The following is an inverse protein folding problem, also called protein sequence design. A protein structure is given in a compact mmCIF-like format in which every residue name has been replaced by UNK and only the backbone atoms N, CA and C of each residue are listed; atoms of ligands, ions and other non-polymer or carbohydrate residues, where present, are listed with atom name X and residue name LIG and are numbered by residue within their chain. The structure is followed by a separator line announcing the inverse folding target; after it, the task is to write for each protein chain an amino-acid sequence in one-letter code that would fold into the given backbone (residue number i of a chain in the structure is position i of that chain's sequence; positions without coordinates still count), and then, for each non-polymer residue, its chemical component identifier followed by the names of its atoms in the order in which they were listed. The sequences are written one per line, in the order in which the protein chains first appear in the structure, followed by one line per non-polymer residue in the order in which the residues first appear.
data_IF_208458932120
#
_entry.id   IF_208458932120
#
_cell.length_a   1.000
_cell.length_b   1.000
_cell.length_c   1.000
_cell.angle_alpha   90.00
_cell.angle_beta   90.00
_cell.angle_gamma   90.00
#
_symmetry.space_group_name_H-M   'P 1'
#
loop_
_entity.id
_entity.type
_entity.pdbx_description
1 polymer ?
#
# COMPACT_ATOMS: atom_id res chain seq x y z
N UNK A 1 -32.55 12.03 -2.36
CA UNK A 1 -31.48 12.22 -1.32
C UNK A 1 -31.44 10.99 -0.38
N UNK A 2 -30.23 10.27 -0.73
CA UNK A 2 -29.93 8.86 0.22
C UNK A 2 -29.32 9.18 1.52
N UNK A 3 -30.26 8.99 2.75
CA UNK A 3 -30.00 8.82 3.73
C UNK A 3 -29.02 7.94 4.38
N UNK A 4 -27.36 8.05 4.35
CA UNK A 4 -26.91 6.43 5.50
C UNK A 4 -27.14 6.72 6.97
N UNK A 5 -27.51 4.87 7.44
CA UNK A 5 -27.39 5.54 8.97
C UNK A 5 -25.65 4.38 9.23
N UNK A 6 -25.07 5.37 10.21
CA UNK A 6 -23.56 5.03 10.35
C UNK A 6 -23.79 4.29 12.14
N UNK A 7 -23.54 3.09 12.02
CA UNK A 7 -23.74 2.01 13.10
C UNK A 7 -22.18 1.15 13.35
N UNK A 8 -21.57 1.69 14.44
CA UNK A 8 -20.48 0.75 14.94
C UNK A 8 -20.65 0.84 16.54
N UNK A 9 -20.13 -0.63 16.93
CA UNK A 9 -19.95 -1.02 18.71
C UNK A 9 -18.65 -0.55 18.78
N UNK A 10 -17.60 0.23 17.78
CA UNK A 10 -16.48 0.71 18.47
C UNK A 10 -16.80 2.18 18.44
N UNK A 11 -16.08 2.94 19.34
CA UNK A 11 -16.27 4.24 19.16
C UNK A 11 -15.41 4.97 18.34
N UNK A 12 -14.24 4.32 17.68
CA UNK A 12 -12.99 5.14 17.10
C UNK A 12 -13.29 4.88 15.92
N UNK A 13 -14.05 3.51 15.07
CA UNK A 13 -14.73 3.25 14.48
C UNK A 13 -15.62 4.35 13.76
N UNK A 14 -16.57 4.47 15.12
CA UNK A 14 -17.50 5.95 14.97
C UNK A 14 -16.89 7.31 14.32
N UNK A 15 -16.23 7.51 14.82
CA UNK A 15 -15.36 8.67 14.86
C UNK A 15 -14.50 8.80 12.87
N UNK A 16 -13.90 7.60 12.89
CA UNK A 16 -13.66 7.29 11.08
C UNK A 16 -14.92 7.62 10.54
N UNK A 17 -15.64 6.36 10.41
CA UNK A 17 -16.90 6.71 9.63
C UNK A 17 -17.69 8.33 9.48
N UNK A 18 -17.44 8.73 10.79
CA UNK A 18 -18.06 10.53 10.97
C UNK A 18 -17.21 11.27 9.73
N UNK A 19 -15.54 11.32 9.81
CA UNK A 19 -14.86 11.92 9.24
C UNK A 19 -14.98 11.65 7.86
N UNK A 20 -15.19 10.32 7.24
CA UNK A 20 -15.54 10.16 6.01
C UNK A 20 -16.83 10.56 5.75
N UNK A 21 -17.96 10.44 6.11
CA UNK A 21 -18.89 10.63 5.53
C UNK A 21 -19.43 12.49 5.17
N UNK A 22 -18.57 13.39 6.32
CA UNK A 22 -18.59 14.67 6.46
C UNK A 22 -17.60 14.98 5.37
N UNK A 23 -16.47 14.07 4.79
CA UNK A 23 -15.34 14.47 3.78
C UNK A 23 -16.40 14.49 2.43
N UNK A 24 -17.15 13.34 2.50
CA UNK A 24 -17.80 13.31 1.00
C UNK A 24 -19.66 13.79 0.79
N UNK A 25 -19.68 14.92 2.18
CA UNK A 25 -20.96 15.43 1.66
C UNK A 25 -22.03 15.14 1.65
N UNK A 26 -21.85 13.67 3.04
CA UNK A 26 -23.21 12.62 2.92
C UNK A 26 -23.69 13.07 3.91
N UNK A 27 -25.19 13.02 3.64
CA UNK A 27 -26.11 13.30 4.76
C UNK A 27 -26.43 11.47 5.87
N UNK A 28 -26.14 12.10 6.81
CA UNK A 28 -26.38 10.72 8.05
C UNK A 28 -27.36 10.98 8.82
N UNK A 29 -27.93 10.00 9.81
CA UNK A 29 -28.55 9.95 10.86
C UNK A 29 -27.27 9.59 11.73
N UNK A 30 -26.99 10.47 12.94
CA UNK A 30 -26.62 9.48 14.15
C UNK A 30 -27.43 8.60 15.06
N UNK A 31 -27.69 7.55 15.37
CA UNK A 31 -28.31 6.73 16.12
C UNK A 31 -27.69 6.36 17.22
N UNK A 32 -28.22 7.08 18.42
CA UNK A 32 -27.85 6.91 19.83
C UNK A 32 -27.91 5.32 19.98
N UNK A 33 -27.18 4.18 20.67
CA UNK A 33 -27.69 2.99 21.19
C UNK A 33 -28.90 2.66 21.60
N UNK A 34 -29.87 2.01 20.92
CA UNK A 34 -31.06 2.13 21.63
C UNK A 34 -30.78 0.90 23.06
N UNK A 35 -31.42 1.14 23.86
CA UNK A 35 -31.57 0.23 25.03
C UNK A 35 -32.33 -1.00 24.49
N UNK A 36 -32.25 -1.58 25.32
CA UNK A 36 -32.23 -3.56 24.72
C UNK A 36 -33.68 -3.29 23.71
N UNK A 37 -34.86 -2.66 24.41
CA UNK A 37 -36.25 -3.52 24.21
C UNK A 37 -36.52 -2.38 22.52
N UNK A 38 -36.12 -1.79 22.01
CA UNK A 38 -35.72 -1.00 21.33
C UNK A 38 -35.44 -1.77 19.44
N UNK A 39 -34.59 -2.87 19.64
CA UNK A 39 -34.18 -3.53 18.56
C UNK A 39 -35.22 -4.02 17.68
N UNK A 40 -36.48 -4.62 18.41
CA UNK A 40 -37.29 -5.27 18.00
C UNK A 40 -38.29 -4.43 17.03
N UNK A 41 -38.14 -3.23 17.53
CA UNK A 41 -39.00 -2.03 16.74
C UNK A 41 -38.43 -1.54 15.43
N UNK A 42 -37.12 -1.48 15.84
CA UNK A 42 -36.33 -1.18 14.26
C UNK A 42 -36.05 -1.71 13.33
N UNK A 43 -36.26 -3.17 13.74
CA UNK A 43 -35.94 -4.58 12.76
C UNK A 43 -37.68 -4.25 11.80
N UNK A 44 -38.39 -3.54 12.30
CA UNK A 44 -39.51 -3.71 11.56
C UNK A 44 -40.27 -2.24 10.96
N UNK A 45 -38.88 -0.90 11.08
CA UNK A 45 -39.36 -0.26 9.78
C UNK A 45 -38.10 -0.58 8.50
N UNK A 46 -37.59 -1.22 8.64
CA UNK A 46 -36.41 -1.72 7.96
C UNK A 46 -37.18 -2.37 6.42
N UNK A 47 -38.67 -2.69 6.73
CA UNK A 47 -38.82 -3.40 5.25
C UNK A 47 -39.50 -2.77 4.43
N UNK A 48 -39.62 -0.89 5.10
CA UNK A 48 -39.52 -0.08 3.58
C UNK A 48 -38.60 -0.37 2.61
N UNK A 49 -39.38 -0.19 1.46
CA UNK A 49 -38.33 -0.05 -0.06
C UNK A 49 -37.61 0.80 -0.38
N UNK A 50 -36.25 1.33 0.35
CA UNK A 50 -35.08 2.17 0.18
C UNK A 50 -34.21 1.09 0.06
N UNK A 51 -33.26 1.20 -0.97
CA UNK A 51 -31.78 0.34 -1.89
C UNK A 51 -30.94 0.78 -0.65
N UNK A 52 -31.41 -0.80 0.71
CA UNK A 52 -29.70 -0.54 1.58
C UNK A 52 -29.26 -1.24 1.44
N UNK A 53 -27.62 -0.87 1.13
CA UNK A 53 -26.26 -0.97 0.46
C UNK A 53 -26.04 -1.40 1.67
N UNK A 54 -26.09 -3.12 2.18
CA UNK A 54 -25.27 -3.20 3.52
C UNK A 54 -24.10 -2.99 3.38
N UNK A 55 -23.29 -2.49 3.63
CA UNK A 55 -21.77 -2.57 3.83
C UNK A 55 -21.18 -3.36 4.46
N UNK A 56 -20.74 -4.87 3.75
CA UNK A 56 -19.79 -5.52 4.50
C UNK A 56 -18.40 -5.19 4.99
N UNK A 57 -17.87 -5.18 6.38
CA UNK A 57 -17.06 -4.59 6.80
C UNK A 57 -15.52 -5.41 6.72
N UNK A 58 -16.14 -6.87 6.29
CA UNK A 58 -14.75 -7.86 6.65
C UNK A 58 -14.94 -7.63 5.46
N UNK A 59 -14.85 -7.02 4.30
CA UNK A 59 -14.33 -7.39 2.75
C UNK A 59 -12.82 -6.56 3.35
N UNK A 60 -11.87 -7.19 2.36
CA UNK A 60 -10.39 -7.12 2.23
C UNK A 60 -10.25 -5.55 1.35
N UNK A 61 -9.76 -4.76 1.81
CA UNK A 61 -9.53 -3.39 0.93
C UNK A 61 -7.49 -3.50 0.51
N UNK A 62 -7.21 -3.20 -0.92
CA UNK A 62 -6.44 -2.93 -1.11
C UNK A 62 -5.67 -1.67 -1.30
N UNK A 63 -4.54 -1.20 -1.02
CA UNK A 63 -4.17 0.09 -1.28
C UNK A 63 -2.77 0.28 -1.96
N UNK A 64 -2.04 1.24 -2.26
CA UNK A 64 -0.88 1.33 -2.74
C UNK A 64 0.53 0.56 -1.77
N UNK A 65 0.41 0.54 -0.45
CA UNK A 65 0.81 -0.01 0.80
C UNK A 65 1.40 -1.63 0.57
N UNK A 66 -0.64 -1.87 0.03
CA UNK A 66 -0.61 -3.56 -0.25
C UNK A 66 0.29 -4.41 -1.18
N UNK A 67 0.27 -2.97 -2.42
CA UNK A 67 0.60 -3.67 -3.56
C UNK A 67 2.31 -3.29 -3.24
N UNK A 68 3.14 -2.45 -2.37
CA UNK A 68 4.50 -2.28 -2.12
C UNK A 68 4.80 -4.02 -0.73
N UNK A 69 4.33 -4.02 -0.41
CA UNK A 69 4.51 -5.15 0.45
C UNK A 69 4.19 -6.55 -0.07
N UNK A 70 3.20 -7.17 -1.27
CA UNK A 70 3.31 -8.23 -1.65
C UNK A 70 4.41 -8.02 -2.78
N UNK A 71 4.90 -6.68 -3.54
CA UNK A 71 6.01 -6.56 -4.08
C UNK A 71 7.14 -7.21 -3.75
N UNK A 72 7.49 -6.72 -2.05
CA UNK A 72 8.87 -7.13 -1.41
C UNK A 72 8.65 -8.51 -1.05
N UNK A 73 7.73 -9.11 -0.38
CA UNK A 73 7.63 -10.47 -0.89
C UNK A 73 7.71 -11.56 -1.87
N UNK A 74 7.15 -10.93 -3.32
CA UNK A 74 7.84 -11.55 -4.21
C UNK A 74 9.00 -11.46 -4.68
N UNK A 75 9.64 -10.61 -4.52
CA UNK A 75 11.11 -9.91 -4.66
C UNK A 75 12.29 -10.93 -3.91
N UNK A 76 11.53 -11.44 -2.76
CA UNK A 76 12.32 -12.13 -1.54
C UNK A 76 12.26 -13.46 -2.46
N UNK A 77 10.91 -14.48 -3.05
CA UNK A 77 10.64 -15.43 -2.66
C UNK A 77 10.96 -15.74 -4.24
N UNK A 78 11.10 -14.53 -5.38
CA UNK A 78 11.82 -14.73 -6.46
C UNK A 78 12.57 -13.44 -7.20
N UNK A 79 14.05 -13.82 -6.58
CA UNK A 79 14.92 -12.54 -6.52
C UNK A 79 16.03 -12.72 -7.98
N UNK A 80 15.53 -13.40 -8.58
CA UNK A 80 16.01 -13.47 -10.01
C UNK A 80 14.74 -13.43 -11.23
N UNK A 81 15.51 -11.39 -11.64
CA UNK A 81 14.46 -10.96 -12.47
C UNK A 81 13.93 -11.46 -13.81
N UNK A 82 15.05 -12.18 -14.34
CA UNK A 82 14.81 -13.52 -15.13
C UNK A 82 13.65 -14.37 -14.87
N UNK A 83 13.09 -14.65 -13.82
CA UNK A 83 11.84 -15.53 -14.00
C UNK A 83 10.79 -14.66 -13.43
N UNK A 84 10.67 -13.27 -13.51
CA UNK A 84 9.19 -12.35 -13.27
C UNK A 84 8.47 -12.67 -14.55
N UNK A 85 8.01 -14.00 -14.65
CA UNK A 85 7.23 -14.49 -15.82
C UNK A 85 6.28 -15.55 -15.10
N UNK A 86 4.97 -15.13 -15.66
CA UNK A 86 3.89 -16.37 -14.97
C UNK A 86 4.70 -17.87 -15.69
N UNK A 87 5.09 -18.21 -16.73
CA UNK A 87 5.97 -19.14 -17.62
C UNK A 87 7.03 -19.74 -16.08
N UNK A 88 8.19 -19.24 -16.03
CA UNK A 88 9.04 -19.06 -15.04
C UNK A 88 8.68 -19.44 -13.73
N UNK A 89 7.47 -19.27 -13.00
CA UNK A 89 7.38 -19.48 -12.05
C UNK A 89 5.84 -20.38 -11.75
N UNK A 90 5.45 -20.67 -12.93
CA UNK A 90 4.30 -21.49 -13.24
C UNK A 90 4.09 -22.93 -12.00
N UNK A 91 4.91 -23.69 -12.17
CA UNK A 91 5.43 -24.83 -10.83
C UNK A 91 5.19 -24.59 -10.05
N UNK A 92 5.33 -23.55 -9.24
CA UNK A 92 5.27 -22.96 -7.88
C UNK A 92 4.09 -21.64 -7.69
N UNK A 93 2.44 -22.44 -7.50
CA UNK A 93 1.22 -21.77 -6.62
C UNK A 93 1.22 -20.49 -6.09
N UNK A 94 2.28 -20.50 -4.96
CA UNK A 94 2.62 -19.51 -4.03
C UNK A 94 3.32 -17.93 -4.84
N UNK A 95 4.14 -18.35 -5.44
CA UNK A 95 4.97 -17.36 -6.25
C UNK A 95 3.48 -17.08 -7.74
N UNK A 96 2.67 -18.16 -8.68
CA UNK A 96 2.58 -17.65 -9.44
C UNK A 96 1.55 -16.38 -8.89
N UNK A 97 0.30 -16.92 -8.12
CA UNK A 97 -0.81 -16.40 -7.15
C UNK A 97 -0.34 -14.80 -6.88
N UNK A 98 0.79 -14.72 -6.07
CA UNK A 98 1.38 -13.32 -6.16
C UNK A 98 1.77 -12.31 -7.19
N UNK A 99 2.36 -12.92 -8.24
CA UNK A 99 2.53 -12.24 -9.15
C UNK A 99 1.63 -12.06 -10.19
N UNK A 100 0.45 -12.96 -10.10
CA UNK A 100 -1.14 -12.26 -10.79
C UNK A 100 -1.85 -11.35 -9.30
N UNK A 101 -1.19 -11.39 -8.30
CA UNK A 101 -1.94 -10.05 -7.28
C UNK A 101 -1.17 -8.78 -8.03
N UNK A 102 0.17 -8.85 -8.08
CA UNK A 102 0.85 -7.79 -8.38
C UNK A 102 0.28 -7.28 -9.74
N UNK A 103 0.04 -8.36 -10.61
CA UNK A 103 -0.36 -7.59 -12.29
C UNK A 103 -1.74 -7.06 -12.28
N UNK A 104 -2.49 -7.40 -10.99
CA UNK A 104 -3.99 -7.24 -11.12
C UNK A 104 -4.16 -5.99 -10.28
N UNK A 105 -2.89 -5.35 -9.41
CA UNK A 105 -2.73 -4.33 -8.78
C UNK A 105 -1.77 -2.96 -9.43
N UNK A 106 -1.38 -3.58 -10.34
CA UNK A 106 -0.72 -2.93 -11.03
C UNK A 106 -1.34 -2.28 -12.53
N UNK A 107 -2.49 -2.79 -12.32
CA UNK A 107 -3.28 -2.61 -13.61
C UNK A 107 -4.57 -1.21 -12.57
N UNK A 108 -5.28 -1.91 -11.39
CA UNK A 108 -6.07 -0.83 -10.83
C UNK A 108 -5.23 0.21 -11.16
N UNK A 109 -4.04 0.44 -9.87
CA UNK A 109 -3.32 1.56 -9.98
C UNK A 109 -2.68 2.35 -11.31
N UNK A 110 -2.87 2.19 -12.71
CA UNK A 110 -2.47 2.02 -13.85
C UNK A 110 -0.90 2.31 -14.11
N UNK A 111 -0.17 1.18 -13.30
CA UNK A 111 1.07 1.28 -13.09
C UNK A 111 1.71 0.72 -14.85
N UNK A 112 1.08 -0.33 -15.58
CA UNK A 112 1.23 -0.68 -16.70
C UNK A 112 1.26 -2.34 -16.30
N UNK A 113 2.34 -3.09 -17.59
CA UNK A 113 1.76 -4.60 -17.42
C UNK A 113 3.38 -5.71 -17.22
N UNK A 114 4.58 -4.18 -17.36
CA UNK A 114 6.01 -5.14 -17.13
C UNK A 114 6.27 -4.63 -15.88
N UNK A 115 6.67 -5.98 -14.76
CA UNK A 115 6.83 -5.26 -13.58
C UNK A 115 7.87 -4.87 -13.54
N UNK A 116 9.07 -5.18 -14.48
CA UNK A 116 10.58 -4.71 -14.11
C UNK A 116 10.21 -3.13 -14.87
N UNK A 117 10.07 -2.93 -15.79
CA UNK A 117 10.49 -2.11 -16.53
C UNK A 117 9.25 -0.37 -16.36
N UNK A 118 7.90 -1.21 -16.16
CA UNK A 118 6.95 -0.38 -15.99
C UNK A 118 6.95 0.09 -14.26
N UNK A 119 7.23 -0.69 -13.13
CA UNK A 119 7.03 -0.51 -11.69
C UNK A 119 8.96 -0.56 -11.30
N UNK A 120 10.01 -1.38 -11.04
CA UNK A 120 10.52 -1.46 -10.65
C UNK A 120 12.01 -0.30 -11.22
N UNK A 121 11.88 -0.16 -12.36
CA UNK A 121 12.29 1.35 -13.47
C UNK A 121 11.72 2.36 -13.44
N UNK A 122 10.87 2.77 -12.93
CA UNK A 122 9.74 3.53 -12.56
C UNK A 122 8.94 4.47 -13.85
N UNK A 123 9.16 3.51 -14.84
CA UNK A 123 8.43 4.35 -16.22
C UNK A 123 7.14 4.71 -16.07
N UNK A 124 6.05 4.13 -15.01
CA UNK A 124 4.92 4.72 -15.01
C UNK A 124 4.85 5.93 -14.42
N UNK A 125 5.87 6.56 -13.89
CA UNK A 125 5.57 8.13 -13.41
C UNK A 125 5.35 8.85 -15.26
N UNK A 126 5.95 8.41 -16.10
CA UNK A 126 5.83 9.10 -16.87
C UNK A 126 4.81 9.47 -17.54
N UNK A 127 3.60 8.12 -16.82
CA UNK A 127 2.50 8.49 -17.48
C UNK A 127 1.51 9.22 -16.32
N UNK A 128 1.73 9.44 -15.18
CA UNK A 128 1.07 10.31 -14.06
C UNK A 128 1.36 12.03 -14.29
N UNK A 129 0.18 12.85 -14.01
CA UNK A 129 0.57 14.22 -14.03
C UNK A 129 1.16 14.87 -12.86
N UNK A 130 1.92 15.68 -13.16
CA UNK A 130 2.69 16.46 -12.01
C UNK A 130 2.01 16.99 -11.28
N UNK A 131 1.05 17.53 -11.11
CA UNK A 131 -0.06 18.11 -10.17
C UNK A 131 -0.45 17.25 -8.97
N UNK A 132 -0.60 15.67 -9.68
CA UNK A 132 -0.68 14.63 -8.70
C UNK A 132 -0.02 14.79 -7.24
N UNK A 133 1.34 14.73 -7.51
CA UNK A 133 2.20 15.28 -6.61
C UNK A 133 2.39 16.26 -5.77
N UNK A 134 1.40 17.03 -5.77
CA UNK A 134 1.38 18.44 -5.47
C UNK A 134 2.00 18.34 -3.28
N UNK A 135 1.19 17.25 -2.81
CA UNK A 135 1.60 17.10 -1.70
C UNK A 135 3.34 16.77 -1.44
N UNK A 136 3.47 15.90 -2.28
CA UNK A 136 4.83 14.92 -1.74
C UNK A 136 5.75 16.13 -2.41
N UNK A 137 5.38 17.03 -3.08
CA UNK A 137 6.60 18.65 -3.54
C UNK A 137 6.86 19.45 -2.40
N UNK A 138 5.14 19.71 -1.59
CA UNK A 138 5.30 19.98 0.00
C UNK A 138 6.34 19.74 1.18
N UNK A 139 5.96 18.47 1.29
CA UNK A 139 6.53 17.71 2.25
C UNK A 139 8.41 17.84 2.07
N UNK A 140 9.06 17.51 0.77
CA UNK A 140 10.49 17.46 0.28
C UNK A 140 10.46 18.97 0.26
N UNK A 141 10.02 20.48 0.16
CA UNK A 141 10.45 21.31 0.05
C UNK A 141 10.53 22.04 1.78
N UNK A 142 9.59 21.37 2.63
CA UNK A 142 9.64 21.35 4.23
C UNK A 142 10.79 20.75 4.90
N UNK A 143 10.97 20.05 4.56
CA UNK A 143 12.25 18.55 4.90
C UNK A 143 13.43 19.87 4.11
N UNK A 144 13.58 20.35 3.30
CA UNK A 144 14.84 20.76 3.08
C UNK A 144 14.96 22.44 3.28
N UNK A 145 14.05 23.01 3.77
CA UNK A 145 13.70 24.04 4.84
C UNK A 145 14.57 24.31 5.92
N UNK A 146 14.14 23.10 6.24
CA UNK A 146 14.18 22.23 7.64
C UNK A 146 15.57 21.97 8.16
N UNK A 147 16.51 21.13 6.84
CA UNK A 147 17.11 20.13 7.21
C UNK A 147 18.56 20.62 6.24
N UNK A 148 18.38 21.24 5.66
CA UNK A 148 19.76 21.46 4.19
C UNK A 148 20.41 22.49 5.08
N UNK A 149 21.32 22.89 4.19
CA UNK A 149 22.50 24.18 4.44
C UNK A 149 22.07 25.34 3.56
N UNK A 150 22.49 26.65 3.69
CA UNK A 150 21.54 27.23 2.59
C UNK A 150 22.49 27.32 1.03
N UNK A 151 22.91 26.28 1.23
CA UNK A 151 23.47 25.83 -0.39
C UNK A 151 22.36 24.74 -0.62
N UNK A 152 21.62 24.17 0.08
CA UNK A 152 20.85 23.32 -0.65
C UNK A 152 19.31 24.13 -0.47
N UNK A 153 19.06 24.85 0.63
CA UNK A 153 18.09 25.73 -0.09
C UNK A 153 17.79 27.10 -1.36
N UNK A 154 19.25 26.98 -1.64
CA UNK A 154 19.38 28.02 -2.67
C UNK A 154 18.71 27.00 -4.36
N UNK A 155 19.68 25.99 -3.96
CA UNK A 155 19.09 24.64 -5.19
C UNK A 155 17.50 24.65 -5.39
N UNK A 156 17.52 24.37 -4.06
CA UNK A 156 15.69 23.86 -4.18
C UNK A 156 14.55 25.25 -4.82
N UNK A 157 15.29 26.79 -4.43
CA UNK A 157 14.52 27.63 -4.63
C UNK A 157 15.26 27.63 -6.50
N UNK A 158 16.11 27.45 -7.21
CA UNK A 158 16.39 27.69 -8.17
C UNK A 158 15.80 26.89 -8.76
N UNK A 159 15.85 25.35 -8.61
CA UNK A 159 14.75 24.40 -9.23
C UNK A 159 13.40 24.31 -8.87
N UNK A 160 12.84 25.11 -8.00
CA UNK A 160 11.35 25.69 -7.89
C UNK A 160 11.05 27.02 -9.13
N UNK A 161 12.15 27.55 -9.43
CA UNK A 161 11.74 28.68 -10.32
C UNK A 161 11.94 28.65 -12.01
N UNK A 162 12.58 27.42 -12.12
CA UNK A 162 12.37 26.68 -13.69
C UNK A 162 10.95 26.28 -14.05
N UNK A 163 10.92 26.55 -15.35
CA UNK A 163 9.10 26.11 -15.65
C UNK A 163 8.90 25.35 -15.09
N UNK A 164 7.53 25.35 -15.52
CA UNK A 164 6.70 23.70 -15.25
C UNK A 164 7.14 23.20 -16.10
N UNK A 165 7.61 22.63 -17.43
CA UNK A 165 7.73 21.74 -18.10
C UNK A 165 9.30 20.95 -17.53
N UNK A 166 10.10 22.02 -16.83
CA UNK A 166 11.73 22.11 -16.09
C UNK A 166 10.87 21.01 -14.55
N UNK A 167 9.68 21.38 -14.20
CA UNK A 167 9.40 20.69 -12.93
C UNK A 167 8.37 19.63 -13.18
N UNK A 168 8.29 19.24 -14.17
CA UNK A 168 7.78 17.84 -14.83
C UNK A 168 9.01 16.61 -14.68
N UNK A 169 9.91 17.07 -15.59
CA UNK A 169 11.15 16.56 -15.52
C UNK A 169 12.60 16.32 -14.07
N UNK A 170 12.09 17.08 -13.38
CA UNK A 170 12.66 16.96 -11.63
C UNK A 170 11.83 15.80 -10.97
N UNK A 171 10.23 15.83 -11.18
CA UNK A 171 9.49 14.97 -10.99
C UNK A 171 10.20 13.42 -11.65
N UNK A 172 9.91 13.34 -12.97
CA UNK A 172 11.08 12.17 -13.62
C UNK A 172 12.16 11.66 -13.29
N UNK A 173 12.90 12.55 -11.99
CA UNK A 173 13.97 12.67 -11.51
C UNK A 173 13.90 12.03 -10.17
N UNK A 174 12.92 12.13 -9.39
CA UNK A 174 12.18 11.83 -8.20
C UNK A 174 12.83 10.30 -7.50
N UNK A 175 13.46 10.00 -6.89
CA UNK A 175 14.76 8.79 -6.47
C UNK A 175 14.38 7.74 -6.15
N UNK A 176 12.79 7.49 -6.99
CA UNK A 176 11.49 6.40 -6.78
C UNK A 176 12.39 5.01 -6.57
N UNK A 177 13.11 5.11 -7.67
CA UNK A 177 14.23 3.57 -7.79
C UNK A 177 15.09 3.71 -6.68
N UNK A 178 15.51 4.65 -6.25
CA UNK A 178 16.59 4.78 -4.84
C UNK A 178 15.76 4.86 -3.83
N UNK A 179 14.84 5.10 -3.55
CA UNK A 179 14.06 4.89 -1.99
C UNK A 179 13.64 3.24 -2.39
N UNK A 180 13.09 2.66 -3.42
CA UNK A 180 12.74 1.62 -3.73
C UNK A 180 13.75 0.47 -3.38
N UNK A 181 15.21 0.62 -3.79
CA UNK A 181 16.59 0.16 -3.67
C UNK A 181 16.72 -0.02 -2.44
N UNK A 182 16.74 1.09 -1.51
CA UNK A 182 16.69 1.37 -0.14
C UNK A 182 15.37 0.16 1.07
N UNK A 183 14.82 0.09 0.03
CA UNK A 183 13.22 -0.69 1.04
C UNK A 183 13.69 -1.90 0.88
N UNK A 184 13.73 -2.44 -0.50
CA UNK A 184 14.25 -3.86 -0.90
C UNK A 184 15.65 -4.09 -0.17
N UNK A 185 16.77 -3.75 0.05
CA UNK A 185 17.84 -3.80 1.05
C UNK A 185 17.32 -4.04 2.68
N UNK A 186 16.80 -3.36 2.79
CA UNK A 186 16.28 -3.12 4.35
C UNK A 186 15.71 -4.18 4.45
N UNK A 187 14.65 -4.58 3.69
CA UNK A 187 13.49 -5.22 3.76
C UNK A 187 14.21 -6.76 3.74
N UNK A 188 15.37 -7.00 2.76
CA UNK A 188 15.85 -8.15 2.71
C UNK A 188 16.69 -8.57 4.08
N UNK A 189 17.46 -7.36 4.74
CA UNK A 189 18.15 -7.61 5.37
C UNK A 189 17.27 -7.95 7.12
N UNK A 190 15.93 -7.50 7.32
CA UNK A 190 15.13 -7.39 8.32
C UNK A 190 14.24 -9.35 8.07
N UNK A 191 14.51 -9.85 6.95
CA UNK A 191 13.91 -10.81 6.96
C UNK A 191 15.63 -11.82 7.32
N UNK A 192 16.53 -12.09 6.73
CA UNK A 192 17.15 -12.89 7.50
C UNK A 192 16.92 -13.73 8.32
N UNK A 193 16.08 -13.37 9.53
CA UNK A 193 15.76 -14.45 11.12
C UNK A 193 14.56 -14.74 10.45
N UNK A 194 14.16 -15.31 9.32
CA UNK A 194 12.83 -16.09 9.28
C UNK A 194 13.53 -17.58 9.65
N UNK A 195 14.75 -17.58 9.15
CA UNK A 195 15.14 -19.16 9.51
C UNK A 195 15.78 -19.76 11.08
N UNK A 196 15.66 -19.02 12.24
CA UNK A 196 15.34 -19.05 13.47
C UNK A 196 15.48 -20.83 13.76
N UNK A 197 14.24 -21.05 13.63
CA UNK A 197 13.29 -22.11 13.57
C UNK A 197 14.42 -23.63 13.08
N UNK A 198 15.09 -23.01 11.78
CA UNK A 198 16.15 -24.04 11.14
C UNK A 198 17.18 -24.36 11.65
N UNK A 199 17.59 -23.25 12.21
CA UNK A 199 19.17 -23.29 13.02
C UNK A 199 19.34 -24.20 13.68
N UNK A 200 19.17 -26.01 13.47
CA UNK A 200 19.53 -26.83 14.37
C UNK A 200 21.21 -26.94 15.07
N UNK A 201 22.09 -25.88 14.94
CA UNK A 201 23.15 -25.32 15.38
C UNK A 201 23.73 -24.37 16.19
N UNK A 202 24.22 -24.34 17.25
CA UNK A 202 24.27 -23.60 18.32
C UNK A 202 24.57 -22.27 17.75
N UNK A 203 25.84 -22.24 16.72
CA UNK A 203 26.98 -21.20 15.79
C UNK A 203 26.05 -20.73 14.62
N UNK A 204 24.94 -21.42 14.24
CA UNK A 204 24.04 -20.77 13.13
C UNK A 204 23.09 -19.86 13.95
N UNK A 205 22.92 -20.26 15.12
CA UNK A 205 21.98 -19.56 16.52
C UNK A 205 22.60 -17.85 16.47
N UNK A 206 23.41 -18.57 17.06
CA UNK A 206 24.59 -17.07 17.36
C UNK A 206 24.78 -16.09 16.19
N UNK A 207 24.83 -16.33 14.73
CA UNK A 207 25.00 -15.53 13.53
C UNK A 207 23.73 -15.03 13.64
N UNK A 208 22.56 -15.60 13.59
CA UNK A 208 21.02 -15.21 13.19
C UNK A 208 20.42 -14.22 14.75
N UNK A 209 20.92 -14.76 15.60
CA UNK A 209 20.73 -13.39 17.10
C UNK A 209 21.38 -12.39 16.90
N UNK A 210 22.83 -12.29 15.97
CA UNK A 210 23.45 -11.22 15.75
C UNK A 210 23.13 -10.38 14.79
N UNK A 211 22.61 -10.97 13.75
CA UNK A 211 22.20 -10.37 12.66
C UNK A 211 20.65 -9.44 13.03
N UNK A 212 20.33 -10.26 13.74
CA UNK A 212 18.82 -9.89 14.09
C UNK A 212 19.18 -8.59 15.28
N UNK A 213 20.05 -8.44 16.29
CA UNK A 213 20.04 -7.29 17.12
C UNK A 213 20.51 -6.14 16.18
N UNK A 214 21.08 -6.68 15.23
CA UNK A 214 21.35 -5.21 13.79
C UNK A 214 20.37 -5.23 13.28
N UNK A 215 19.66 -5.66 12.86
CA UNK A 215 18.25 -5.89 11.89
C UNK A 215 17.23 -4.76 12.85
N UNK A 216 17.39 -5.22 14.40
CA UNK A 216 16.60 -4.57 15.09
C UNK A 216 17.12 -3.34 15.62
N UNK A 217 17.88 -2.93 15.44
CA UNK A 217 18.58 -1.45 15.46
C UNK A 217 17.98 -0.01 14.12
N UNK A 218 17.38 -1.02 13.25
CA UNK A 218 16.95 -0.27 12.33
C UNK A 218 15.66 0.51 12.36
N UNK A 219 15.56 1.85 12.21
CA UNK A 219 14.68 3.06 12.76
C UNK A 219 13.49 2.44 11.68
N UNK A 220 12.70 1.81 12.38
CA UNK A 220 11.25 1.08 11.38
C UNK A 220 10.63 2.82 11.07
N UNK A 221 10.17 3.63 12.17
CA UNK A 221 9.71 4.95 11.36
C UNK A 221 10.06 5.51 10.49
N UNK A 222 11.14 5.74 10.50
CA UNK A 222 11.62 5.84 9.22
C UNK A 222 11.82 5.02 7.92
N UNK A 223 11.71 3.89 8.03
CA UNK A 223 11.40 3.16 7.11
C UNK A 223 10.05 3.16 6.63
N UNK A 224 8.79 3.34 7.52
CA UNK A 224 7.52 3.35 7.41
C UNK A 224 7.50 4.82 6.43
N UNK A 225 8.17 5.67 6.77
CA UNK A 225 8.20 7.36 6.29
C UNK A 225 9.12 7.02 4.67
N UNK A 226 9.82 6.11 4.60
CA UNK A 226 10.25 6.04 2.98
C UNK A 226 9.32 5.32 2.47
N UNK A 227 8.62 3.78 2.77
CA UNK A 227 7.64 3.55 2.44
C UNK A 227 6.23 4.31 1.61
N UNK A 228 5.54 5.02 2.87
CA UNK A 228 5.01 5.78 2.63
C UNK A 228 5.37 6.91 1.18
N UNK A 229 6.37 7.24 1.38
CA UNK A 229 6.72 8.27 0.18
C UNK A 229 6.93 7.49 -1.11
N UNK A 230 7.05 6.36 -1.67
CA UNK A 230 7.15 5.20 -2.70
C UNK A 230 5.92 4.99 -3.08
N UNK A 231 4.88 4.80 -1.75
CA UNK A 231 3.04 4.82 -1.73
C UNK A 231 2.65 5.90 -2.47
N UNK A 232 2.79 7.32 -1.80
CA UNK A 232 2.49 8.14 -2.66
C UNK A 232 3.17 8.61 -4.15
N UNK A 233 4.26 8.04 -3.84
CA UNK A 233 4.24 8.05 -5.79
C UNK A 233 3.93 7.20 -6.86
N UNK A 234 3.33 5.81 -5.97
CA UNK A 234 2.85 4.91 -7.03
C UNK A 234 1.21 5.55 -6.53
N UNK A 235 0.31 6.18 -6.08
CA UNK A 235 -0.77 6.37 -5.92
C UNK A 235 -0.91 7.71 -5.01
N UNK A 236 -0.68 8.38 -6.13
CA UNK A 236 -0.85 9.68 -4.84
C UNK A 236 -2.41 10.38 -4.78
N UNK A 237 -2.69 9.71 -5.52
CA UNK A 237 -4.65 9.74 -5.15
C UNK A 237 -5.25 9.25 -4.12
N UNK A 238 -4.30 8.38 -3.39
CA UNK A 238 -5.01 7.53 -2.15
C UNK A 238 -6.04 6.56 -2.61
N UNK A 239 -6.13 6.04 -4.17
CA UNK A 239 -6.66 4.81 -4.42
C UNK A 239 -7.24 3.67 -3.87
N UNK A 240 -7.87 3.44 -3.43
CA UNK A 240 -8.40 2.02 -2.58
C UNK A 240 -8.98 1.14 -3.30
N UNK A 241 -8.79 -0.39 -3.51
CA UNK A 241 -9.92 -1.12 -4.06
C UNK A 241 -10.05 -2.73 -3.50
N UNK A 242 -11.64 -2.41 -3.50
CA UNK A 242 -12.39 -3.57 -2.51
C UNK A 242 -11.76 -5.63 -3.41
N UNK A 243 -11.74 -6.46 -2.54
CA UNK A 243 -11.06 -7.80 -3.43
C UNK A 243 -12.37 -7.76 -4.31
N UNK A 244 -13.32 -7.49 -3.88
CA UNK A 244 -14.63 -8.01 -5.25
C UNK A 244 -14.26 -6.92 -6.22
N UNK A 245 -13.98 -6.11 -6.48
CA UNK A 245 -13.95 -5.20 -7.11
C UNK A 245 -12.43 -5.45 -8.03
N UNK A 246 -11.30 -5.56 -7.45
CA UNK A 246 -9.90 -6.83 -7.89
C UNK A 246 -10.59 -7.55 -8.81
N UNK A 247 -11.22 -8.91 -8.06
CA UNK A 247 -11.46 -10.01 -8.83
C UNK A 247 -12.51 -9.94 -10.33
N UNK A 248 -13.57 -8.58 -9.83
CA UNK A 248 -14.56 -8.28 -11.39
C UNK A 248 -13.56 -7.82 -12.59
N UNK A 249 -12.92 -6.90 -12.19
CA UNK A 249 -11.94 -5.78 -13.13
C UNK A 249 -10.78 -5.79 -13.60
N UNK A 250 -10.31 -6.45 -12.31
CA UNK A 250 -8.80 -6.38 -12.77
C UNK A 250 -7.71 -8.06 -12.90
N UNK A 251 -8.91 -9.13 -13.32
CA UNK A 251 -8.30 -10.41 -12.84
C UNK A 251 -7.32 -10.75 -11.34
N UNK A 252 -7.81 -9.97 -10.22
CA UNK A 252 -7.20 -10.70 -9.40
C UNK A 252 -7.57 -12.16 -8.82
N UNK A 253 -6.75 -12.64 -8.49
CA UNK A 253 -7.03 -14.28 -8.10
C UNK A 253 -7.92 -14.87 -7.09
N UNK A 254 -8.61 -15.10 -7.02
CA UNK A 254 -9.68 -15.31 -5.77
C UNK A 254 -9.71 -17.38 -5.14
N UNK A 255 -7.93 -16.78 -4.53
CA UNK A 255 -7.22 -17.96 -3.56
C UNK A 255 -7.29 -17.75 -2.00
N UNK A 256 -7.04 -18.76 -1.56
CA UNK A 256 -7.10 -18.58 -0.19
C UNK A 256 -5.06 -18.83 0.03
N UNK A 257 -4.59 -17.71 -0.42
CA UNK A 257 -3.04 -18.22 -0.23
C UNK A 257 -2.43 -18.39 0.66
N UNK A 258 -2.76 -18.19 1.77
CA UNK A 258 -2.71 -18.82 3.75
C UNK A 258 -2.56 -20.34 3.11
N UNK A 259 -3.83 -20.87 3.46
CA UNK A 259 -3.99 -22.52 2.76
C UNK A 259 -3.05 -22.85 1.52
N UNK A 260 -3.00 -21.94 0.07
CA UNK A 260 -1.49 -22.52 -0.53
C UNK A 260 -0.23 -22.78 0.23
N UNK A 261 0.03 -21.53 0.97
CA UNK A 261 1.25 -21.52 1.61
C UNK A 261 1.40 -22.70 2.60
N UNK A 262 0.80 -22.61 3.31
CA UNK A 262 0.85 -24.01 4.25
C UNK A 262 1.84 -25.43 3.46
N UNK A 263 0.42 -25.64 2.62
CA UNK A 263 0.56 -26.90 1.75
C UNK A 263 1.68 -26.92 0.96
N UNK A 264 2.65 -25.89 0.30
CA UNK A 264 3.80 -25.68 0.28
C UNK A 264 4.73 -25.88 0.97
N UNK A 265 4.76 -25.55 2.38
CA UNK A 265 5.79 -25.56 3.24
C UNK A 265 6.03 -27.47 3.85
#
# INVERSE_FOLDING_TARGET
MRTFILQSSNEQDLELLLKIANRLEINYEEVEEPENQEKDSLLKILDSEEDTTTIDLSEKIYTAKDFLEIYLEFVDLVPKQSEWNEEAISSNPPRLYRFQQLKSLMKAFEIGDDLLRDFKEGEFLNKKDSLDFSLLYQDVEIYIKNNHSEEGKKYLREELTRDKNTKSAFLKMLPFTKFLEVIERVNYILQINSGVLAAGRLLALYSITRASELANSIDKEKMNHLKNIVCSMIDPQEKSFSRKLLIENYNFPDVDLEAIDIEWW
#
